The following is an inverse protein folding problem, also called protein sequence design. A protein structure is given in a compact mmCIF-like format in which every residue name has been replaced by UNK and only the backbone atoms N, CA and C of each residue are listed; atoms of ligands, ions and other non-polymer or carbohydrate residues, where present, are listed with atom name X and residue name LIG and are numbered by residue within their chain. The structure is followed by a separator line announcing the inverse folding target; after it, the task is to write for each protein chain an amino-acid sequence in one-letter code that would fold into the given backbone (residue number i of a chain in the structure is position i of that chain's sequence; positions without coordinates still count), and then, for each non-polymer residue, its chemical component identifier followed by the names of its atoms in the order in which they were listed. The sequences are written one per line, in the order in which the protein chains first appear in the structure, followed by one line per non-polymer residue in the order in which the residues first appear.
data_IF_355670560866
#
_entry.id   IF_355670560866
#
_cell.length_a   1.000
_cell.length_b   1.000
_cell.length_c   1.000
_cell.angle_alpha   90.00
_cell.angle_beta   90.00
_cell.angle_gamma   90.00
#
_symmetry.space_group_name_H-M   'P 1'
#
loop_
_entity.id
_entity.type
_entity.pdbx_description
1 polymer ?
#
# COMPACT_ATOMS: atom_id res chain seq x y z
N UNK A 1 -34.33 30.91 -56.99
CA UNK A 1 -32.69 30.73 -56.84
C UNK A 1 -33.71 29.70 -55.43
N UNK A 2 -33.22 28.42 -55.80
CA UNK A 2 -33.46 27.08 -54.64
C UNK A 2 -32.75 27.04 -53.64
N UNK A 3 -32.53 27.52 -52.51
CA UNK A 3 -31.62 27.47 -51.83
C UNK A 3 -31.72 25.35 -51.73
N UNK A 4 -30.38 25.00 -51.48
CA UNK A 4 -29.89 23.59 -51.31
C UNK A 4 -29.58 23.50 -49.86
N UNK A 5 -30.47 22.64 -49.03
CA UNK A 5 -30.10 22.59 -47.29
C UNK A 5 -28.26 21.45 -47.42
N UNK A 6 -28.30 22.45 -47.02
CA UNK A 6 -26.14 21.75 -45.93
C UNK A 6 -26.77 20.80 -44.97
N UNK A 7 -26.78 19.36 -45.20
CA UNK A 7 -26.50 18.82 -44.53
C UNK A 7 -25.22 18.39 -43.96
N UNK A 8 -25.06 18.69 -42.74
CA UNK A 8 -23.80 18.46 -41.42
C UNK A 8 -24.33 17.12 -41.00
N UNK A 9 -23.15 16.74 -41.57
CA UNK A 9 -22.53 15.14 -41.25
C UNK A 9 -21.91 14.98 -39.64
N UNK A 10 -22.93 14.95 -38.67
CA UNK A 10 -22.53 14.60 -37.32
C UNK A 10 -21.49 13.18 -37.26
N UNK A 11 -19.93 13.63 -37.50
CA UNK A 11 -19.43 12.35 -36.90
C UNK A 11 -19.03 11.93 -35.57
N UNK A 12 -20.10 11.09 -34.73
CA UNK A 12 -19.98 10.45 -33.93
C UNK A 12 -18.54 9.95 -33.73
N UNK A 13 -17.75 9.77 -33.50
CA UNK A 13 -16.52 9.38 -32.75
C UNK A 13 -16.62 8.96 -31.50
N UNK A 14 -16.96 7.55 -31.95
CA UNK A 14 -16.83 6.98 -31.04
C UNK A 14 -15.56 6.54 -29.96
N UNK A 15 -15.74 7.00 -29.03
CA UNK A 15 -13.96 6.66 -28.04
C UNK A 15 -14.40 5.19 -27.95
N UNK A 16 -13.20 4.89 -28.66
CA UNK A 16 -12.87 3.09 -28.48
C UNK A 16 -12.79 3.18 -26.79
N UNK A 17 -13.19 2.73 -25.82
CA UNK A 17 -12.94 2.58 -24.51
C UNK A 17 -11.82 1.24 -24.30
N UNK A 18 -10.58 1.87 -23.96
CA UNK A 18 -9.48 0.76 -23.89
C UNK A 18 -10.52 -0.64 -22.74
N UNK A 19 -10.12 -1.87 -23.06
CA UNK A 19 -10.81 -2.58 -22.52
C UNK A 19 -9.39 -2.79 -21.61
N UNK A 20 -9.94 -3.15 -19.89
CA UNK A 20 -8.89 -3.98 -18.94
C UNK A 20 -8.81 -5.26 -19.39
N UNK A 21 -6.90 -5.45 -19.71
CA UNK A 21 -6.56 -6.40 -20.07
C UNK A 21 -5.71 -7.28 -19.36
N UNK A 22 -6.64 -7.99 -18.52
CA UNK A 22 -5.54 -8.98 -17.47
C UNK A 22 -4.81 -10.12 -18.26
N UNK A 23 -3.60 -10.11 -17.83
CA UNK A 23 -2.64 -11.57 -18.52
C UNK A 23 -3.00 -12.52 -17.56
N UNK A 24 -2.30 -13.56 -17.67
CA UNK A 24 -2.20 -14.86 -16.65
C UNK A 24 -1.79 -14.59 -15.96
N UNK A 25 -2.49 -15.31 -14.90
CA UNK A 25 -2.02 -15.39 -13.80
C UNK A 25 -0.80 -16.84 -13.12
N UNK A 26 0.39 -15.70 -12.90
CA UNK A 26 1.09 -16.99 -12.16
C UNK A 26 1.29 -17.24 -11.09
N UNK A 27 1.50 -18.33 -10.62
CA UNK A 27 1.45 -19.30 -9.60
C UNK A 27 3.14 -18.62 -9.20
N UNK A 28 2.74 -18.02 -7.93
CA UNK A 28 4.64 -17.86 -7.24
C UNK A 28 4.88 -19.12 -6.16
N UNK A 29 3.41 -18.96 -5.36
CA UNK A 29 3.66 -19.92 -4.47
C UNK A 29 2.40 -21.06 -3.93
N UNK A 30 2.81 -22.24 -3.85
CA UNK A 30 1.18 -22.89 -3.29
C UNK A 30 1.39 -23.30 -1.69
N UNK A 31 2.27 -22.44 -0.87
CA UNK A 31 2.54 -22.60 0.40
C UNK A 31 2.88 -21.25 1.31
N UNK A 32 1.83 -20.68 1.60
CA UNK A 32 1.59 -19.13 1.74
C UNK A 32 0.80 -19.35 3.26
N UNK A 33 1.38 -18.70 4.44
CA UNK A 33 0.37 -18.68 4.95
C UNK A 33 -0.74 -18.01 5.44
N UNK A 34 -1.38 -17.98 5.93
CA UNK A 34 -3.10 -17.64 6.08
C UNK A 34 -3.02 -16.10 6.43
N UNK A 35 -1.27 -15.67 7.49
CA UNK A 35 -1.38 -14.28 7.96
C UNK A 35 -0.97 -13.51 7.48
N UNK A 36 -0.20 -14.24 6.22
CA UNK A 36 0.34 -13.22 5.14
C UNK A 36 -0.53 -12.26 4.53
N UNK A 37 -0.24 -11.38 4.66
CA UNK A 37 -1.28 -9.70 3.90
C UNK A 37 -0.81 -8.85 3.59
N UNK A 38 -1.29 -8.01 2.98
CA UNK A 38 -0.66 -6.56 2.30
C UNK A 38 -1.46 -5.84 2.58
N UNK A 39 -2.15 -5.55 3.80
CA UNK A 39 -2.97 -3.88 3.77
C UNK A 39 -2.17 -2.83 3.94
N UNK A 40 -1.50 -3.11 4.98
CA UNK A 40 -0.24 -1.97 5.83
C UNK A 40 0.64 -1.84 5.13
N UNK A 41 1.48 -3.12 4.87
CA UNK A 41 2.38 -3.40 4.39
C UNK A 41 2.90 -3.44 2.84
N UNK A 42 3.92 -3.15 2.34
CA UNK A 42 4.52 -3.34 0.56
C UNK A 42 5.06 -4.76 0.00
N UNK A 43 4.22 -5.79 0.17
CA UNK A 43 4.85 -6.96 -0.25
C UNK A 43 5.42 -7.02 -1.65
N UNK A 44 5.75 -5.80 -2.68
CA UNK A 44 5.64 -6.16 -4.12
C UNK A 44 6.49 -4.97 -4.39
N UNK A 45 7.67 -4.95 -4.99
CA UNK A 45 8.28 -3.95 -5.98
C UNK A 45 8.82 -4.68 -7.21
N UNK A 46 9.03 -3.67 -7.91
CA UNK A 46 10.07 -4.01 -9.20
C UNK A 46 10.97 -2.86 -9.48
N UNK A 47 12.40 -3.52 -9.95
CA UNK A 47 13.57 -3.20 -10.22
C UNK A 47 14.42 -3.91 -10.69
N UNK A 48 15.06 -3.47 -12.03
CA UNK A 48 16.54 -4.41 -12.59
C UNK A 48 15.61 -5.34 -13.13
N UNK A 49 14.85 -5.57 -14.15
CA UNK A 49 14.45 -6.48 -14.94
C UNK A 49 13.41 -7.67 -13.80
N UNK A 50 13.36 -7.11 -12.92
CA UNK A 50 12.20 -8.28 -12.23
C UNK A 50 11.05 -7.57 -11.27
N UNK A 51 10.27 -8.31 -10.80
CA UNK A 51 9.35 -8.43 -10.02
C UNK A 51 9.83 -9.35 -8.96
N UNK A 52 10.09 -8.28 -7.42
CA UNK A 52 9.91 -9.30 -5.87
C UNK A 52 8.57 -9.08 -5.28
N UNK A 53 8.76 -10.40 -4.67
CA UNK A 53 7.84 -10.62 -3.90
C UNK A 53 7.66 -11.01 -2.90
N UNK A 54 7.44 -10.55 -1.26
CA UNK A 54 8.07 -11.16 -0.04
C UNK A 54 6.30 -11.57 0.43
N UNK A 55 6.43 -12.91 1.26
CA UNK A 55 5.37 -13.42 1.49
C UNK A 55 5.94 -13.90 2.80
N UNK A 56 5.01 -14.56 3.51
CA UNK A 56 5.12 -15.35 4.92
C UNK A 56 4.94 -16.97 4.28
N UNK A 57 5.32 -17.68 4.76
CA UNK A 57 5.52 -18.96 4.43
C UNK A 57 5.77 -19.69 5.81
N UNK A 58 4.32 -21.05 6.39
CA UNK A 58 4.66 -21.62 7.29
C UNK A 58 5.54 -23.34 6.88
N UNK A 59 6.82 -22.89 7.70
CA UNK A 59 8.22 -23.68 7.64
C UNK A 59 7.44 -25.13 7.91
N UNK A 60 6.69 -25.34 8.76
CA UNK A 60 7.42 -26.43 9.42
C UNK A 60 5.60 -27.44 9.81
N UNK A 61 5.91 -28.68 9.36
CA UNK A 61 4.44 -29.80 9.27
C UNK A 61 4.57 -29.76 11.18
N UNK A 62 3.29 -29.03 11.22
CA UNK A 62 2.90 -29.41 12.83
C UNK A 62 2.55 -28.08 13.73
N UNK A 63 3.52 -26.99 13.28
CA UNK A 63 3.29 -25.66 13.78
C UNK A 63 2.57 -24.84 13.25
N UNK A 64 1.35 -24.40 13.35
CA UNK A 64 0.66 -22.96 12.83
C UNK A 64 1.33 -21.89 13.05
N UNK A 65 2.11 -21.78 14.56
CA UNK A 65 2.81 -20.71 15.26
C UNK A 65 4.15 -19.92 14.29
N UNK A 66 4.64 -20.68 13.42
CA UNK A 66 6.15 -20.74 13.23
C UNK A 66 5.93 -20.09 11.53
N UNK A 67 6.95 -19.30 11.30
CA UNK A 67 6.56 -19.54 9.20
C UNK A 67 8.26 -18.63 9.46
N UNK A 68 8.33 -18.61 8.25
CA UNK A 68 9.65 -18.43 7.33
C UNK A 68 9.60 -17.15 6.63
N UNK A 69 9.66 -16.17 6.23
CA UNK A 69 10.05 -15.01 5.29
C UNK A 69 10.88 -15.38 4.18
N UNK A 70 10.00 -15.36 3.24
CA UNK A 70 10.21 -15.78 1.70
C UNK A 70 10.15 -14.38 0.69
N UNK A 71 11.10 -14.60 0.02
CA UNK A 71 11.88 -13.56 -1.35
C UNK A 71 11.33 -14.73 -2.64
N UNK A 72 10.59 -14.25 -3.04
CA UNK A 72 10.84 -14.26 -4.70
C UNK A 72 10.76 -13.51 -5.67
N UNK A 73 12.05 -13.65 -6.52
CA UNK A 73 12.08 -13.06 -7.96
C UNK A 73 11.83 -13.56 -8.76
N UNK A 74 10.91 -12.74 -9.74
CA UNK A 74 10.03 -12.92 -10.98
C UNK A 74 11.12 -12.36 -12.27
N UNK A 75 12.07 -13.05 -12.94
CA UNK A 75 12.22 -11.97 -14.28
C UNK A 75 11.10 -11.65 -15.21
N UNK A 76 10.94 -10.60 -15.48
CA UNK A 76 10.54 -9.88 -16.70
C UNK A 76 10.26 -10.47 -17.94
N UNK A 77 11.64 -11.22 -18.44
CA UNK A 77 12.01 -11.58 -19.86
C UNK A 77 11.57 -12.59 -20.12
N UNK A 78 11.92 -13.59 -19.26
CA UNK A 78 11.28 -15.11 -19.27
C UNK A 78 10.35 -15.45 -18.51
N UNK A 79 9.80 -14.96 -17.40
CA UNK A 79 9.14 -15.45 -16.10
C UNK A 79 9.64 -16.13 -15.05
N UNK A 80 11.01 -16.57 -15.54
CA UNK A 80 11.72 -17.82 -14.08
C UNK A 80 11.74 -16.48 -12.90
N UNK A 81 10.91 -17.99 -12.15
CA UNK A 81 11.31 -17.83 -10.44
C UNK A 81 11.78 -18.19 -9.77
N UNK A 82 13.00 -17.52 -9.04
CA UNK A 82 13.88 -18.16 -7.59
C UNK A 82 13.08 -17.50 -6.41
N UNK A 83 13.65 -18.35 -5.75
CA UNK A 83 13.01 -17.97 -4.22
C UNK A 83 14.07 -18.33 -3.36
N UNK A 84 14.32 -17.66 -1.81
CA UNK A 84 15.04 -18.07 -1.29
C UNK A 84 14.18 -17.56 0.38
N UNK A 85 14.58 -17.87 1.66
CA UNK A 85 14.05 -17.19 2.55
C UNK A 85 15.04 -16.81 3.25
N UNK A 86 14.42 -15.58 4.46
CA UNK A 86 15.62 -14.56 4.94
C UNK A 86 16.48 -15.79 5.71
N UNK A 87 17.78 -15.03 6.11
CA UNK A 87 18.75 -16.32 6.31
C UNK A 87 19.02 -15.72 8.13
N UNK A 88 19.16 -16.48 8.60
CA UNK A 88 19.99 -16.09 10.03
C UNK A 88 21.22 -16.53 9.75
N UNK A 89 22.46 -15.64 10.27
CA UNK A 89 24.17 -16.12 10.71
C UNK A 89 24.69 -16.98 9.92
N UNK A 90 24.04 -18.05 10.68
CA UNK A 90 23.75 -19.63 10.46
C UNK A 90 24.15 -20.01 8.98
N UNK A 91 23.18 -19.28 7.93
CA UNK A 91 23.03 -19.02 6.78
C UNK A 91 21.56 -20.26 6.90
N UNK A 92 21.04 -20.79 8.06
CA UNK A 92 19.53 -21.26 7.51
C UNK A 92 18.71 -20.51 7.96
N UNK A 93 17.35 -20.89 7.45
CA UNK A 93 16.22 -19.73 7.08
C UNK A 93 15.77 -19.29 8.77
N UNK A 94 15.72 -18.43 8.50
CA UNK A 94 15.00 -17.59 10.11
C UNK A 94 13.76 -17.99 10.30
N UNK A 95 13.63 -18.42 11.78
CA UNK A 95 11.92 -18.51 11.98
C UNK A 95 11.49 -17.99 13.13
N UNK A 96 10.04 -17.28 12.32
CA UNK A 96 9.53 -16.45 13.62
C UNK A 96 8.43 -16.55 13.56
N UNK A 97 7.84 -16.33 15.16
CA UNK A 97 6.69 -16.66 15.82
C UNK A 97 5.62 -16.15 15.00
N UNK A 98 4.65 -16.37 14.68
CA UNK A 98 3.29 -15.89 14.20
C UNK A 98 3.15 -14.72 15.17
N UNK A 99 2.72 -14.09 14.84
CA UNK A 99 1.62 -12.57 15.84
C UNK A 99 0.38 -11.87 15.50
N UNK A 100 -0.09 -13.27 14.92
CA UNK A 100 -1.73 -12.68 14.74
C UNK A 100 -1.82 -11.59 13.42
N UNK A 101 -1.16 -11.78 12.36
CA UNK A 101 -0.76 -11.07 11.48
C UNK A 101 -0.10 -10.06 11.26
N UNK A 102 1.00 -9.83 12.16
CA UNK A 102 1.96 -9.34 12.18
C UNK A 102 3.31 -9.18 11.48
N UNK A 103 3.17 -10.55 11.00
CA UNK A 103 4.76 -10.97 10.51
C UNK A 103 4.99 -10.34 9.12
N UNK A 104 4.23 -9.81 8.77
CA UNK A 104 3.33 -10.04 7.29
C UNK A 104 5.02 -8.83 6.66
N UNK A 105 5.68 -9.29 6.01
CA UNK A 105 7.28 -8.58 5.26
C UNK A 105 6.54 -7.14 4.50
N UNK A 106 6.91 -5.94 3.94
CA UNK A 106 7.57 -5.37 3.30
C UNK A 106 9.09 -5.72 2.35
N UNK A 107 9.10 -4.95 1.29
CA UNK A 107 10.37 -5.40 0.32
C UNK A 107 10.36 -3.83 -0.56
N UNK A 108 11.31 -3.61 -0.76
CA UNK A 108 11.91 -2.45 -1.43
C UNK A 108 13.47 -3.03 -2.12
N UNK A 109 13.49 -2.52 -3.39
CA UNK A 109 15.06 -2.89 -4.46
C UNK A 109 15.84 -1.35 -4.20
N UNK A 110 16.80 -1.24 -3.54
CA UNK A 110 17.34 -0.23 -3.90
C UNK A 110 17.99 0.11 -5.45
N UNK A 111 18.79 1.76 -5.64
CA UNK A 111 19.10 2.29 -6.61
C UNK A 111 20.07 1.16 -6.87
N UNK A 112 20.98 0.57 -6.21
CA UNK A 112 22.14 -0.54 -6.46
C UNK A 112 21.57 -1.90 -6.76
N UNK A 113 20.65 -2.21 -6.37
CA UNK A 113 19.73 -3.47 -6.33
C UNK A 113 19.85 -4.42 -5.77
N UNK A 114 20.12 -3.90 -4.06
CA UNK A 114 20.30 -4.43 -2.82
C UNK A 114 18.87 -4.69 -3.01
N UNK A 115 17.92 -5.86 -2.31
CA UNK A 115 17.10 -6.34 -1.48
C UNK A 115 16.92 -5.74 -0.14
N UNK A 116 16.06 -4.73 0.26
CA UNK A 116 15.64 -4.88 1.53
C UNK A 116 14.90 -5.32 2.07
N UNK A 117 14.40 -6.02 3.45
CA UNK A 117 13.17 -6.54 3.47
C UNK A 117 13.25 -6.31 5.48
N UNK A 118 11.49 -5.83 5.52
CA UNK A 118 11.98 -5.16 6.74
C UNK A 118 10.04 -6.43 7.51
N UNK A 119 10.16 -7.10 8.59
CA UNK A 119 9.34 -8.13 9.01
C UNK A 119 9.27 -8.90 9.91
N UNK A 120 8.42 -9.19 10.83
CA UNK A 120 7.88 -9.55 11.74
C UNK A 120 8.23 -8.97 13.22
N UNK A 121 7.71 -7.93 13.11
CA UNK A 121 7.67 -6.91 14.14
C UNK A 121 6.53 -6.22 14.31
N UNK A 122 6.26 -6.44 15.68
CA UNK A 122 4.68 -6.46 16.60
C UNK A 122 5.19 -5.62 17.71
N UNK A 123 5.15 -4.40 17.92
CA UNK A 123 6.01 -4.42 18.86
C UNK A 123 7.75 -4.25 19.52
N UNK A 124 8.40 -4.70 18.54
CA UNK A 124 9.49 -5.68 19.03
C UNK A 124 10.72 -4.55 18.31
N UNK A 125 11.99 -5.18 18.29
CA UNK A 125 12.93 -4.60 17.93
C UNK A 125 12.87 -4.29 16.30
N UNK A 126 14.00 -3.99 15.65
CA UNK A 126 14.33 -3.89 14.31
C UNK A 126 14.51 -5.73 13.81
N UNK A 127 13.95 -5.81 12.99
CA UNK A 127 14.03 -6.80 11.81
C UNK A 127 14.39 -6.65 10.59
N UNK A 128 15.14 -6.64 10.28
CA UNK A 128 15.61 -5.88 9.13
C UNK A 128 16.60 -7.33 7.78
N UNK A 129 16.80 -7.20 6.77
CA UNK A 129 17.29 -7.72 6.33
C UNK A 129 17.53 -7.32 4.67
N UNK A 130 18.97 -7.74 4.21
CA UNK A 130 19.64 -6.93 3.07
C UNK A 130 20.10 -8.12 2.29
N UNK A 131 19.96 -8.18 1.19
CA UNK A 131 20.75 -9.33 0.11
C UNK A 131 22.51 -8.79 0.39
N UNK A 132 23.21 -9.91 -0.11
CA UNK A 132 24.25 -9.93 -0.12
C UNK A 132 25.34 -9.54 -1.12
N UNK A 133 24.12 -9.49 -2.09
CA UNK A 133 24.47 -8.37 -3.72
C UNK A 133 23.58 -7.75 -4.47
N UNK A 134 23.81 -7.28 -5.38
CA UNK A 134 22.44 -6.90 -6.16
C UNK A 134 21.72 -8.11 -6.64
N UNK A 135 20.43 -7.80 -6.83
CA UNK A 135 19.32 -8.85 -7.57
C UNK A 135 19.00 -10.25 -6.89
N UNK A 136 19.73 -10.42 -5.54
CA UNK A 136 19.72 -11.85 -4.86
C UNK A 136 18.48 -11.63 -4.11
N UNK A 137 17.95 -12.91 -4.38
CA UNK A 137 16.79 -13.46 -3.05
C UNK A 137 17.25 -13.84 -2.13
N UNK A 138 18.37 -13.98 -1.78
CA UNK A 138 19.30 -14.82 -0.28
C UNK A 138 19.44 -13.20 0.58
N UNK A 139 18.72 -13.34 1.30
CA UNK A 139 18.80 -11.77 2.41
C UNK A 139 19.31 -12.38 3.81
N UNK A 140 20.18 -11.36 4.27
CA UNK A 140 21.11 -11.94 5.45
C UNK A 140 20.61 -10.74 6.76
N UNK A 141 20.57 -10.85 7.82
CA UNK A 141 20.44 -9.93 9.09
C UNK A 141 20.75 -8.63 8.85
N UNK A 142 20.81 -7.70 8.90
CA UNK A 142 21.60 -6.08 9.06
C UNK A 142 19.87 -5.45 10.25
N UNK A 143 19.96 -5.58 10.99
CA UNK A 143 19.04 -5.03 11.94
C UNK A 143 19.69 -4.43 12.87
N UNK A 144 21.07 -4.71 13.23
CA UNK A 144 22.04 -3.44 13.76
C UNK A 144 22.13 -2.35 13.16
N UNK A 145 21.83 -2.04 11.59
CA UNK A 145 22.39 -0.88 11.19
C UNK A 145 21.45 -0.21 11.54
N UNK A 146 20.19 -0.33 11.82
CA UNK A 146 19.03 0.67 11.96
C UNK A 146 19.14 1.24 12.98
N UNK A 147 18.82 2.69 12.92
CA UNK A 147 17.90 3.92 14.01
C UNK A 147 17.75 3.36 15.26
N UNK A 148 18.18 3.84 16.15
CA UNK A 148 16.71 3.90 17.34
C UNK A 148 16.87 2.43 17.71
N UNK A 149 17.75 1.45 18.60
CA UNK A 149 17.92 0.58 18.59
C UNK A 149 16.62 0.01 19.58
N UNK A 150 15.97 1.05 20.33
CA UNK A 150 15.38 0.88 21.75
C UNK A 150 13.79 1.05 21.26
N UNK A 151 13.42 1.46 20.06
CA UNK A 151 11.87 1.68 19.69
C UNK A 151 11.63 0.35 19.13
N UNK A 152 10.54 0.23 19.65
CA UNK A 152 9.46 -0.90 19.38
C UNK A 152 9.31 -0.85 18.25
N UNK A 153 9.08 -1.33 16.68
CA UNK A 153 8.45 -1.33 16.14
C UNK A 153 7.52 -1.91 15.38
N UNK A 154 6.75 -1.67 14.73
CA UNK A 154 5.31 -2.20 13.82
C UNK A 154 4.91 -2.01 12.47
N UNK A 155 4.64 -2.33 11.53
CA UNK A 155 3.90 -1.86 10.04
C UNK A 155 4.75 -1.25 9.67
N UNK A 156 5.74 -1.57 8.95
CA UNK A 156 6.83 -1.19 8.11
C UNK A 156 6.24 -0.65 6.73
N UNK A 157 6.18 0.04 5.56
CA UNK A 157 5.99 0.41 4.69
C UNK A 157 7.55 1.07 4.44
N UNK A 158 8.19 0.28 2.68
CA UNK A 158 9.05 0.74 2.43
C UNK A 158 9.21 0.99 1.07
N UNK A 159 9.67 2.23 0.13
CA UNK A 159 9.46 2.36 -0.75
C UNK A 159 10.72 2.99 -1.54
N UNK A 160 11.36 2.89 -2.68
CA UNK A 160 12.35 3.35 -3.40
C UNK A 160 12.08 4.73 -4.36
N UNK A 161 12.53 5.80 -3.54
CA UNK A 161 12.37 6.45 -4.97
C UNK A 161 12.93 7.04 -5.98
N UNK A 162 12.82 7.75 -6.79
CA UNK A 162 14.01 7.84 -8.03
C UNK A 162 14.92 7.92 -8.13
N UNK A 163 15.80 7.98 -7.41
CA UNK A 163 17.32 8.74 -7.38
C UNK A 163 17.98 7.30 -6.72
N UNK A 164 16.92 6.38 -6.52
CA UNK A 164 17.33 5.04 -5.56
C UNK A 164 17.79 4.66 -4.16
N UNK A 165 16.94 5.90 -3.37
CA UNK A 165 17.02 5.64 -2.76
C UNK A 165 15.95 4.98 -1.50
N UNK A 166 16.17 4.66 -0.25
CA UNK A 166 14.37 3.94 0.20
C UNK A 166 14.48 4.68 1.06
N UNK A 167 12.67 4.73 1.16
CA UNK A 167 12.19 5.55 2.27
C UNK A 167 11.37 4.72 3.41
N UNK A 168 11.15 5.02 4.57
CA UNK A 168 10.43 3.93 5.73
C UNK A 168 9.53 4.52 6.24
N UNK A 169 8.96 4.40 6.42
CA UNK A 169 7.80 4.70 7.52
C UNK A 169 6.99 3.21 8.82
N UNK A 170 7.40 4.09 9.80
CA UNK A 170 6.85 2.95 10.71
C UNK A 170 6.10 3.55 11.82
N UNK A 171 5.27 2.68 12.59
CA UNK A 171 4.96 2.89 13.81
C UNK A 171 5.68 2.31 14.97
N UNK A 172 6.09 3.24 15.55
CA UNK A 172 7.47 3.12 16.51
C UNK A 172 6.61 3.68 18.17
N UNK A 173 6.95 2.84 19.15
CA UNK A 173 6.77 2.90 20.12
C UNK A 173 7.54 2.97 21.32
N UNK A 174 7.93 4.10 21.77
CA UNK A 174 9.07 4.65 22.75
C UNK A 174 8.97 4.81 24.08
N UNK A 175 7.50 5.01 24.37
CA UNK A 175 6.68 5.38 25.41
C UNK A 175 5.26 4.89 25.46
N UNK A 176 4.94 4.82 26.71
CA UNK A 176 3.67 3.63 27.08
C UNK A 176 2.40 4.95 27.02
N UNK A 177 2.68 6.00 26.12
CA UNK A 177 1.45 7.31 26.37
C UNK A 177 1.21 7.16 24.86
N UNK A 178 1.70 6.17 23.59
CA UNK A 178 1.00 6.79 22.81
C UNK A 178 2.13 5.90 21.24
N UNK A 179 1.79 5.72 20.04
CA UNK A 179 2.64 5.20 19.37
C UNK A 179 2.64 5.83 18.39
N UNK A 180 3.87 6.71 18.01
CA UNK A 180 4.04 7.69 17.04
C UNK A 180 4.53 7.04 15.34
N UNK A 181 4.40 8.00 14.44
CA UNK A 181 5.05 7.48 13.42
C UNK A 181 6.62 8.26 12.62
N UNK A 182 7.20 7.20 12.79
CA UNK A 182 8.85 7.29 12.69
C UNK A 182 9.29 7.23 10.93
N UNK A 183 10.21 8.03 10.51
CA UNK A 183 10.15 8.05 9.52
C UNK A 183 11.63 8.14 8.67
N UNK A 184 12.35 7.03 8.18
CA UNK A 184 13.58 7.12 7.59
C UNK A 184 14.33 7.31 6.28
N UNK A 185 15.02 7.47 5.92
CA UNK A 185 15.86 7.09 4.67
C UNK A 185 16.78 6.37 4.76
N UNK A 186 17.12 5.43 3.72
CA UNK A 186 18.10 5.00 3.36
C UNK A 186 18.80 5.56 2.16
N UNK A 187 20.17 6.31 2.50
CA UNK A 187 21.18 6.52 1.30
C UNK A 187 21.66 5.22 0.98
N UNK A 188 21.38 5.12 -0.61
CA UNK A 188 22.41 4.42 -1.49
C UNK A 188 23.57 4.74 -1.50
N UNK A 189 24.17 5.44 -1.71
CA UNK A 189 25.50 5.75 -2.36
C UNK A 189 26.14 6.03 -0.85
N UNK A 190 25.72 5.98 0.26
CA UNK A 190 26.32 5.38 1.59
C UNK A 190 26.16 4.16 2.21
N UNK A 191 25.09 3.37 2.10
CA UNK A 191 24.85 2.38 2.33
C UNK A 191 24.08 2.42 4.09
N UNK A 192 23.52 3.76 4.49
CA UNK A 192 23.19 4.13 5.75
C UNK A 192 21.37 4.38 5.64
N UNK A 193 21.25 3.65 6.95
CA UNK A 193 19.94 4.62 7.62
C UNK A 193 19.95 5.80 8.29
N UNK A 194 18.96 6.34 8.34
CA UNK A 194 19.40 7.85 9.47
C UNK A 194 17.70 7.79 9.45
N UNK A 195 17.57 8.36 10.77
CA UNK A 195 16.20 8.77 11.15
C UNK A 195 15.69 10.23 10.61
N UNK A 196 14.80 10.45 9.74
CA UNK A 196 14.22 11.71 9.42
C UNK A 196 13.71 12.56 10.64
N UNK A 197 12.83 12.33 11.16
CA UNK A 197 11.65 12.76 12.21
C UNK A 197 10.80 11.32 12.61
N UNK A 198 10.24 12.24 13.59
CA UNK A 198 8.56 11.60 14.17
C UNK A 198 7.20 12.42 13.52
N UNK A 199 6.89 11.86 12.16
CA UNK A 199 6.03 12.87 11.35
C UNK A 199 4.68 13.21 12.14
N UNK A 200 4.04 11.88 13.30
CA UNK A 200 2.94 12.10 13.60
C UNK A 200 3.05 11.69 15.09
N UNK A 201 2.57 12.30 15.72
CA UNK A 201 2.48 11.62 17.40
C UNK A 201 1.43 12.43 17.93
N UNK A 202 0.37 11.55 18.76
CA UNK A 202 -0.08 12.57 20.03
C UNK A 202 -0.58 10.97 21.00
N UNK A 203 -0.16 12.09 22.28
CA UNK A 203 -0.27 11.23 23.61
C UNK A 203 -2.04 10.46 23.37
N UNK A 204 -2.34 9.34 23.76
CA UNK A 204 -3.21 8.37 23.68
C UNK A 204 -3.87 8.09 22.19
N UNK A 205 -3.07 7.88 21.42
CA UNK A 205 -3.36 7.85 20.52
C UNK A 205 -2.28 6.90 19.43
N UNK A 206 -2.53 5.69 18.44
CA UNK A 206 -1.61 5.39 18.28
C UNK A 206 -1.57 6.05 16.33
N UNK A 207 -1.35 6.14 15.50
CA UNK A 207 -0.50 5.79 14.13
C UNK A 207 -0.08 5.15 13.72
N UNK A 208 -0.98 4.32 12.35
CA UNK A 208 -0.89 3.24 11.47
C UNK A 208 -0.86 3.49 10.40
N UNK A 209 0.88 3.58 9.71
CA UNK A 209 1.38 3.76 8.42
C UNK A 209 0.54 3.78 7.33
N UNK A 210 0.04 3.73 5.85
CA UNK A 210 -0.61 3.63 5.36
C UNK A 210 0.47 3.38 3.76
N UNK A 211 0.42 4.63 3.25
CA UNK A 211 1.72 4.60 2.14
C UNK A 211 2.28 5.12 2.15
N UNK A 212 3.56 5.73 1.35
CA UNK A 212 4.55 6.23 0.57
C UNK A 212 4.54 6.46 -0.67
N UNK A 213 4.45 8.00 -1.44
CA UNK A 213 4.51 7.74 -3.06
C UNK A 213 5.50 9.32 -2.88
N UNK A 214 5.90 9.33 -4.35
CA UNK A 214 7.06 10.16 -4.34
C UNK A 214 6.43 11.14 -5.66
N UNK A 215 6.40 12.12 -5.71
CA UNK A 215 6.25 13.28 -6.69
C UNK A 215 7.81 13.21 -7.69
N UNK A 216 7.68 14.20 -8.91
CA UNK A 216 8.58 14.16 -9.86
C UNK A 216 9.84 14.93 -9.53
N UNK A 217 9.09 15.91 -8.17
CA UNK A 217 10.11 16.68 -7.63
C UNK A 217 11.09 16.24 -6.62
N UNK A 218 10.61 14.91 -6.33
CA UNK A 218 11.41 14.51 -5.21
C UNK A 218 11.00 14.51 -3.46
N UNK A 219 9.94 15.24 -3.99
CA UNK A 219 8.95 15.10 -2.39
C UNK A 219 8.19 13.77 -2.49
N UNK A 220 8.56 13.87 -0.63
CA UNK A 220 7.73 12.02 0.07
C UNK A 220 6.10 12.55 0.33
N UNK A 221 5.54 12.18 -0.08
CA UNK A 221 3.58 12.34 0.64
C UNK A 221 3.51 10.91 1.07
N UNK A 222 3.08 11.51 2.22
CA UNK A 222 2.68 10.09 3.87
C UNK A 222 1.29 10.18 3.67
N UNK A 223 1.07 9.18 3.55
CA UNK A 223 -0.83 8.72 3.98
C UNK A 223 -0.87 7.87 5.66
N UNK A 224 -1.71 8.05 6.46
CA UNK A 224 -1.14 7.35 7.78
C UNK A 224 -2.99 7.35 8.04
N UNK A 225 -3.35 6.48 8.65
CA UNK A 225 -4.18 6.23 10.00
C UNK A 225 -4.36 6.67 11.84
N UNK A 226 -4.94 6.86 12.13
CA UNK A 226 -5.47 7.18 13.55
C UNK A 226 -6.31 5.89 14.43
N UNK A 227 -6.02 5.52 15.43
CA UNK A 227 -6.80 4.47 16.24
C UNK A 227 -6.42 5.56 18.07
N UNK A 228 -7.16 4.90 18.61
CA UNK A 228 -7.15 5.10 19.97
C UNK A 228 -5.75 4.47 20.74
N UNK A 229 -5.10 4.44 21.45
CA UNK A 229 -4.21 4.00 22.23
C UNK A 229 -4.78 3.59 23.73
N UNK A 230 -4.54 2.42 24.07
CA UNK A 230 -3.84 1.48 23.52
C UNK A 230 -5.01 0.67 22.55
N UNK A 231 -6.28 0.79 22.51
CA UNK A 231 -7.39 0.30 21.28
C UNK A 231 -6.56 -0.14 20.31
N UNK A 232 -6.67 -0.79 18.95
CA UNK A 232 -6.11 -0.58 17.79
C UNK A 232 -7.20 -1.48 16.95
N UNK A 233 -8.45 -1.69 17.06
CA UNK A 233 -9.39 -2.61 16.61
C UNK A 233 -10.28 -1.36 15.64
N UNK A 234 -10.36 0.05 15.75
CA UNK A 234 -10.79 0.93 15.37
C UNK A 234 -10.45 1.78 14.90
N UNK A 235 -9.76 2.32 13.48
CA UNK A 235 -9.29 3.29 12.95
C UNK A 235 -10.42 4.44 12.50
N UNK A 236 -9.90 5.72 12.75
CA UNK A 236 -11.52 6.61 12.99
C UNK A 236 -11.04 7.73 12.07
N UNK A 237 -9.59 7.90 11.50
CA UNK A 237 -9.39 9.39 10.41
C UNK A 237 -7.81 8.59 9.97
N UNK A 238 -8.17 9.26 8.42
CA UNK A 238 -7.12 9.35 7.64
C UNK A 238 -6.61 10.62 7.46
N UNK A 239 -5.36 10.76 7.36
CA UNK A 239 -4.12 12.00 7.35
C UNK A 239 -3.13 11.72 6.60
N UNK A 240 -2.60 13.06 6.29
CA UNK A 240 -1.99 13.46 4.66
C UNK A 240 -1.18 14.57 5.44
N UNK A 241 0.33 13.98 4.60
CA UNK A 241 1.29 15.24 4.54
C UNK A 241 2.31 15.00 3.51
N UNK A 242 2.89 16.29 2.84
CA UNK A 242 4.06 16.27 1.96
C UNK A 242 5.15 16.58 2.47
N UNK A 243 6.16 15.96 2.74
CA UNK A 243 7.37 16.27 2.69
C UNK A 243 8.36 17.09 1.99
N UNK A 244 9.15 18.01 1.98
CA UNK A 244 10.17 18.24 0.81
C UNK A 244 11.74 18.18 1.68
N UNK A 245 12.70 16.99 0.71
CA UNK A 245 13.34 16.95 1.45
C UNK A 245 14.79 17.73 1.22
N UNK A 246 15.15 18.66 0.31
CA UNK A 246 15.65 19.42 0.17
C UNK A 246 15.77 21.17 1.01
N UNK A 247 14.61 20.83 1.72
CA UNK A 247 14.66 21.82 2.76
C UNK A 247 13.94 21.30 3.83
N UNK A 248 13.50 20.01 4.49
CA UNK A 248 13.08 19.21 5.75
C UNK A 248 11.74 20.11 6.07
N UNK A 249 10.76 20.47 5.03
CA UNK A 249 9.91 21.13 5.03
C UNK A 249 8.66 20.04 5.41
N UNK A 250 7.60 20.34 5.96
CA UNK A 250 6.58 19.84 5.86
C UNK A 250 4.89 20.48 5.41
N UNK A 251 4.29 20.36 4.41
CA UNK A 251 3.56 20.72 4.03
C UNK A 251 1.98 20.15 3.86
N UNK A 252 0.69 20.56 4.31
CA UNK A 252 -0.58 20.00 3.99
C UNK A 252 -1.09 19.81 2.81
N UNK A 253 -1.97 19.31 1.93
CA UNK A 253 -2.28 19.30 0.57
C UNK A 253 -2.52 20.86 -0.24
N UNK A 254 -3.15 21.61 1.46
CA UNK A 254 -3.59 23.07 0.54
C UNK A 254 -1.77 23.40 0.30
N UNK A 255 -0.73 23.04 0.34
CA UNK A 255 0.55 23.45 0.24
C UNK A 255 1.16 24.87 1.71
N UNK A 256 -0.05 24.63 2.95
CA UNK A 256 0.56 25.28 3.68
C UNK A 256 1.41 24.39 4.78
N UNK A 257 2.63 25.24 5.34
CA UNK A 257 3.73 24.65 5.87
C UNK A 257 2.80 24.10 7.31
N UNK A 258 3.43 22.91 7.82
CA UNK A 258 2.99 21.96 8.77
C UNK A 258 4.40 21.89 9.95
N UNK A 259 4.17 21.58 10.99
CA UNK A 259 5.31 21.45 12.09
C UNK A 259 4.84 19.96 12.50
N UNK A 260 5.62 19.22 12.29
CA UNK A 260 5.95 17.26 13.27
C UNK A 260 6.07 17.97 14.26
N UNK A 261 5.96 16.96 15.39
CA UNK A 261 5.00 15.78 15.31
C UNK A 261 3.62 16.17 14.87
N UNK A 262 2.74 15.72 13.76
CA UNK A 262 1.59 16.09 13.52
C UNK A 262 0.78 15.07 14.62
N UNK A 263 -0.40 15.96 15.27
CA UNK A 263 -1.63 15.64 15.61
C UNK A 263 -3.09 15.08 14.29
N UNK A 264 -4.12 14.85 15.22
CA UNK A 264 -5.63 14.60 14.39
C UNK A 264 -5.86 15.95 14.19
N UNK A 265 -5.35 16.85 15.04
CA UNK A 265 -6.08 18.51 15.03
C UNK A 265 -5.40 19.27 13.90
N UNK A 266 -3.87 18.83 13.49
CA UNK A 266 -3.07 19.64 12.63
C UNK A 266 -2.99 19.21 11.46
N UNK A 267 -2.70 17.56 11.30
CA UNK A 267 -2.47 17.24 10.18
C UNK A 267 -4.27 17.41 9.04
N UNK A 268 -3.62 17.20 7.75
CA UNK A 268 -5.39 16.72 6.48
C UNK A 268 -6.12 15.87 7.38
N UNK A 269 -7.24 15.66 6.90
CA UNK A 269 -7.96 15.02 7.22
C UNK A 269 -8.32 14.46 5.87
N UNK A 270 -7.69 13.27 5.11
CA UNK A 270 -7.92 12.61 3.90
C UNK A 270 -9.34 12.33 3.87
N UNK A 271 -9.71 10.99 5.18
CA UNK A 271 -10.83 10.65 5.37
C UNK A 271 -11.14 10.80 6.50
N UNK A 272 -12.69 10.31 6.87
CA UNK A 272 -12.89 10.42 8.51
C UNK A 272 -15.00 9.85 8.20
N UNK A 273 -15.47 9.52 9.39
CA UNK A 273 -17.00 8.94 9.43
C UNK A 273 -17.50 10.13 8.80
N UNK A 274 -17.18 11.22 9.10
CA UNK A 274 -18.20 12.29 9.18
C UNK A 274 -18.13 12.65 7.31
N UNK A 275 -18.99 12.17 6.56
CA UNK A 275 -18.92 12.25 5.04
C UNK A 275 -20.94 13.21 4.91
N UNK A 276 -21.07 13.40 4.16
CA UNK A 276 -22.65 14.19 4.17
C UNK A 276 -23.27 13.18 3.89
N UNK A 277 -24.02 12.88 4.75
CA UNK A 277 -25.11 11.85 5.23
C UNK A 277 -24.64 10.95 6.00
N UNK A 278 -23.68 10.94 6.83
CA UNK A 278 -23.30 9.97 8.12
C UNK A 278 -23.35 10.59 9.07
N UNK A 279 -24.09 10.10 10.15
CA UNK A 279 -24.52 10.34 11.57
C UNK A 279 -23.12 9.85 12.26
N UNK A 280 -21.86 10.29 12.44
CA UNK A 280 -20.84 9.85 13.49
C UNK A 280 -20.66 10.90 14.18
N UNK A 281 -20.52 10.67 15.82
CA UNK A 281 -20.54 11.84 17.05
C UNK A 281 -19.28 11.93 17.32
N UNK A 282 -18.22 11.37 16.63
CA UNK A 282 -16.72 11.99 16.36
C UNK A 282 -16.03 11.02 17.78
N UNK A 283 -16.92 9.84 18.70
CA UNK A 283 -16.21 9.44 19.68
C UNK A 283 -15.49 7.79 19.06
N UNK A 284 -14.25 7.83 18.97
CA UNK A 284 -13.61 6.96 18.41
C UNK A 284 -13.90 5.26 19.29
N UNK A 285 -14.75 5.47 20.55
CA UNK A 285 -15.19 4.42 21.57
C UNK A 285 -16.95 4.42 21.98
N UNK A 286 -17.19 5.05 20.79
CA UNK A 286 -18.61 5.06 20.68
C UNK A 286 -19.01 3.57 19.52
N UNK A 287 -19.92 2.47 19.95
CA UNK A 287 -19.87 1.51 18.98
C UNK A 287 -21.26 1.75 18.62
N UNK A 288 -21.87 1.02 17.45
CA UNK A 288 -20.79 1.00 15.87
C UNK A 288 -19.47 2.14 15.64
N UNK A 289 -18.50 2.24 15.85
CA UNK A 289 -17.70 2.98 14.91
C UNK A 289 -17.31 2.66 13.71
N UNK A 290 -17.45 3.97 12.49
CA UNK A 290 -17.00 3.43 11.75
C UNK A 290 -15.44 2.78 11.41
N UNK A 291 -15.67 2.39 10.92
CA UNK A 291 -13.54 2.06 10.88
C UNK A 291 -13.19 1.69 9.53
N UNK A 292 -12.01 2.69 9.10
CA UNK A 292 -11.13 2.09 8.04
C UNK A 292 -9.79 1.34 8.25
N UNK A 293 -9.71 0.87 6.75
CA UNK A 293 -8.61 0.17 6.98
C UNK A 293 -7.99 -0.30 5.37
N UNK A 294 -7.01 -0.01 5.14
CA UNK A 294 -5.61 -0.27 4.18
C UNK A 294 -6.04 0.89 3.34
N UNK A 295 -5.92 2.28 3.53
CA UNK A 295 -5.62 3.40 2.70
C UNK A 295 -4.39 2.91 1.74
N UNK A 296 -4.46 3.62 0.54
CA UNK A 296 -3.47 3.37 -0.44
C UNK A 296 -3.24 4.64 -1.26
N UNK A 297 -2.25 4.97 -2.01
CA UNK A 297 -1.87 6.20 -2.88
C UNK A 297 -1.22 6.07 -3.86
N UNK A 298 -1.74 7.21 -4.92
CA UNK A 298 -1.20 7.10 -5.85
C UNK A 298 -1.28 8.08 -6.64
N UNK A 299 -0.24 8.87 -6.98
CA UNK A 299 0.33 10.51 -7.58
C UNK A 299 0.25 10.68 -9.00
N UNK A 300 -0.27 11.95 -9.87
CA UNK A 300 0.35 12.01 -11.02
C UNK A 300 0.50 13.58 -10.91
N UNK A 301 1.14 13.93 -12.15
CA UNK A 301 1.80 15.23 -12.54
C UNK A 301 0.87 15.58 -13.95
N UNK A 302 0.10 16.56 -13.49
CA UNK A 302 -0.97 17.29 -14.95
C UNK A 302 0.52 17.86 -15.38
N UNK A 303 0.22 18.20 -17.15
CA UNK A 303 1.53 19.05 -17.83
C UNK A 303 1.55 20.46 -16.94
N UNK A 304 0.91 20.94 -16.34
CA UNK A 304 1.50 21.97 -15.88
C UNK A 304 1.99 21.76 -14.39
N UNK A 305 2.29 20.92 -14.11
CA UNK A 305 3.25 20.56 -12.64
C UNK A 305 2.18 20.35 -11.60
N UNK A 306 0.80 20.70 -11.77
CA UNK A 306 0.00 20.04 -10.58
C UNK A 306 -0.03 18.55 -10.21
N UNK A 307 0.37 18.68 -8.82
CA UNK A 307 0.91 17.33 -8.09
C UNK A 307 -1.03 16.87 -7.56
N UNK A 308 -1.82 15.59 -8.25
CA UNK A 308 -2.96 15.19 -7.60
C UNK A 308 -2.89 14.34 -6.85
N UNK A 309 -3.52 14.05 -6.05
CA UNK A 309 -3.76 12.81 -4.99
C UNK A 309 -4.83 12.53 -4.89
N UNK A 310 -4.75 10.82 -5.12
CA UNK A 310 -5.64 9.91 -5.51
C UNK A 310 -5.54 8.97 -4.23
N UNK A 311 -5.96 9.00 -2.96
CA UNK A 311 -6.49 7.98 -2.20
C UNK A 311 -7.50 7.10 -1.85
N UNK A 312 -7.23 5.43 -2.18
CA UNK A 312 -8.48 4.72 -2.15
C UNK A 312 -8.57 4.49 -0.67
N UNK A 313 -9.57 3.64 -0.38
CA UNK A 313 -9.83 3.08 1.11
C UNK A 313 -10.77 2.30 1.48
N UNK A 314 -10.58 1.08 2.22
CA UNK A 314 -11.75 0.53 2.65
C UNK A 314 -12.55 1.69 4.00
N UNK A 315 -13.97 1.45 4.17
CA UNK A 315 -14.82 1.96 4.84
C UNK A 315 -15.84 1.32 5.32
N UNK A 316 -16.37 0.90 6.65
CA UNK A 316 -17.61 0.35 7.26
C UNK A 316 -18.48 1.42 7.29
N UNK A 317 -19.55 1.52 6.83
CA UNK A 317 -20.55 2.57 7.45
C UNK A 317 -21.03 1.77 8.63
N UNK A 318 -21.80 2.90 9.68
CA UNK A 318 -22.69 2.59 10.48
C UNK A 318 -23.91 2.00 10.51
N UNK A 319 -24.46 1.67 9.41
CA UNK A 319 -26.06 1.40 9.42
C UNK A 319 -26.26 -0.38 9.36
N UNK A 320 -24.97 -0.77 8.20
CA UNK A 320 -25.07 -1.99 7.54
C UNK A 320 -23.55 -2.96 8.37
N UNK A 321 -22.68 -2.16 8.24
CA UNK A 321 -21.02 -2.45 8.58
C UNK A 321 -20.82 -2.69 7.35
N UNK A 322 -21.44 -2.65 6.28
CA UNK A 322 -20.67 -3.07 4.97
C UNK A 322 -19.32 -2.60 4.52
N UNK A 323 -18.60 -2.89 4.83
CA UNK A 323 -17.21 -2.91 4.17
C UNK A 323 -17.40 -2.37 2.38
N UNK A 324 -17.27 -0.61 2.49
CA UNK A 324 -17.44 -0.07 0.94
C UNK A 324 -15.84 0.02 0.44
N UNK A 325 -15.78 0.07 -0.91
CA UNK A 325 -14.54 1.03 -1.39
C UNK A 325 -14.45 2.49 -1.48
N UNK A 326 -14.01 3.38 -1.18
CA UNK A 326 -13.96 4.94 -1.40
C UNK A 326 -12.62 5.40 -1.72
N UNK A 327 -12.80 6.45 -2.51
CA UNK A 327 -11.89 7.39 -3.07
C UNK A 327 -12.01 8.62 -2.16
N UNK A 328 -10.60 9.15 -2.09
CA UNK A 328 -10.33 10.69 -1.81
C UNK A 328 -9.32 11.20 -2.85
N UNK A 329 -9.82 12.49 -3.01
CA UNK A 329 -9.00 13.53 -4.51
C UNK A 329 -8.58 14.54 -3.49
N UNK A 330 -7.41 15.44 -4.20
CA UNK A 330 -6.52 16.76 -3.83
C UNK A 330 -5.68 17.12 -4.88
N UNK A 331 -5.77 18.17 -5.44
CA UNK A 331 -4.66 18.98 -5.74
C UNK A 331 -3.88 19.39 -4.99
N UNK A 332 -2.74 19.41 -4.82
CA UNK A 332 -1.40 19.87 -3.93
C UNK A 332 -1.80 21.60 -3.98
N UNK A 333 -1.64 22.33 -2.96
CA UNK A 333 -1.71 23.96 -3.15
C UNK A 333 -3.36 24.07 -3.67
N UNK A 334 -3.96 23.73 -3.16
CA UNK A 334 -5.71 23.77 -3.46
C UNK A 334 -6.01 24.23 -2.00
N UNK A 335 -7.12 25.26 -2.16
CA UNK A 335 -7.49 25.65 -0.50
C UNK A 335 -8.68 24.15 -0.70
N UNK A 336 -9.19 23.55 0.35
CA UNK A 336 -10.05 23.16 0.67
C UNK A 336 -9.68 21.56 -0.41
N UNK A 337 -8.64 21.30 -0.35
CA UNK A 337 -8.31 20.26 -1.28
C UNK A 337 -9.03 18.90 -1.82
N UNK A 338 -9.60 18.29 -0.62
CA UNK A 338 -10.00 16.79 0.04
C UNK A 338 -11.42 16.52 -1.00
N UNK A 339 -11.85 15.75 -1.54
CA UNK A 339 -13.12 15.48 -2.19
C UNK A 339 -12.98 13.89 -2.13
N UNK A 340 -14.28 13.32 -1.44
CA UNK A 340 -14.73 12.09 -1.65
C UNK A 340 -15.90 11.61 -2.16
N UNK A 341 -15.66 10.10 -2.34
CA UNK A 341 -16.87 9.00 -3.13
C UNK A 341 -16.66 7.96 -3.08
N UNK A 342 -17.91 7.44 -2.85
CA UNK A 342 -18.11 6.24 -2.51
C UNK A 342 -17.68 5.55 -4.08
N UNK A 343 -16.76 4.82 -4.18
CA UNK A 343 -16.56 4.26 -5.78
C UNK A 343 -17.24 3.03 -5.70
N UNK A 344 -17.42 2.16 -4.52
CA UNK A 344 -17.98 0.27 -4.64
C UNK A 344 -18.89 0.56 -3.41
N UNK A 345 -20.04 -0.43 -3.30
CA UNK A 345 -20.82 -0.75 -2.08
C UNK A 345 -21.99 -1.84 -2.50
N UNK A 346 -22.08 -2.43 -3.25
CA UNK A 346 -22.40 -3.40 -3.64
C UNK A 346 -22.04 -4.87 -2.50
N UNK A 347 -21.21 -5.16 -2.55
CA UNK A 347 -20.97 -6.46 -1.76
C UNK A 347 -20.02 -5.85 -0.54
N UNK A 348 -20.00 -6.67 0.22
CA UNK A 348 -18.73 -6.55 1.54
C UNK A 348 -17.19 -6.59 0.94
N UNK A 349 -16.28 -5.88 1.38
CA UNK A 349 -14.81 -6.16 0.64
C UNK A 349 -14.26 -6.56 1.97
N UNK A 350 -12.89 -7.26 1.50
CA UNK A 350 -11.91 -7.45 2.61
C UNK A 350 -11.03 -6.86 2.52
N UNK A 351 -9.79 -7.27 3.42
CA UNK A 351 -8.95 -5.72 4.23
C UNK A 351 -8.04 -5.68 2.77
N UNK A 352 -8.10 -5.90 1.39
CA UNK A 352 -7.23 -5.13 0.30
C UNK A 352 -7.54 -4.30 -0.33
N UNK A 353 -6.70 -3.40 -0.76
CA UNK A 353 -6.91 -2.14 -1.45
C UNK A 353 -5.64 -2.12 -2.67
N UNK A 354 -5.79 -1.34 -3.90
CA UNK A 354 -4.99 -0.61 -4.32
C UNK A 354 -5.47 0.09 -5.25
N UNK A 355 -4.24 0.92 -5.27
CA UNK A 355 -4.26 2.23 -6.55
C UNK A 355 -3.57 2.83 -7.17
N UNK A 356 -3.66 2.85 -8.59
CA UNK A 356 -2.62 2.93 -9.44
C UNK A 356 -3.53 4.33 -10.39
N UNK A 357 -2.63 5.10 -10.74
CA UNK A 357 -2.77 6.54 -11.74
C UNK A 357 -2.12 6.56 -12.68
N UNK A 358 -2.64 6.99 -14.32
CA UNK A 358 -1.41 7.47 -15.14
C UNK A 358 -1.08 8.55 -15.78
N UNK A 359 -2.28 9.16 -15.09
CA UNK A 359 -2.17 10.58 -15.51
C UNK A 359 -3.79 11.03 -16.17
N UNK A 360 -4.02 9.84 -16.66
CA UNK A 360 -5.39 10.05 -17.29
C UNK A 360 -6.69 9.19 -16.69
N UNK A 361 -6.29 7.67 -16.39
CA UNK A 361 -6.72 6.44 -15.99
C UNK A 361 -6.27 6.28 -14.17
N UNK A 362 -7.15 6.45 -13.50
CA UNK A 362 -7.35 5.91 -11.85
C UNK A 362 -7.70 4.57 -12.38
N UNK A 363 -7.36 3.50 -11.72
CA UNK A 363 -7.52 1.84 -11.61
C UNK A 363 -7.35 1.67 -9.66
N UNK A 364 -8.50 1.29 -9.32
CA UNK A 364 -8.84 0.80 -7.24
C UNK A 364 -8.91 -0.65 -7.78
N UNK A 365 -7.83 -1.01 -7.45
CA UNK A 365 -8.05 -2.54 -6.87
C UNK A 365 -8.33 -3.34 -5.47
N UNK A 366 -9.62 -4.35 -5.78
CA UNK A 366 -9.72 -4.57 -4.21
C UNK A 366 -10.52 -6.25 -4.45
N UNK A 367 -10.56 -6.53 -3.55
CA UNK A 367 -10.90 -8.02 -3.30
C UNK A 367 -12.76 -7.92 -2.68
N UNK A 368 -13.53 -8.57 -3.41
CA UNK A 368 -14.30 -8.97 -1.93
C UNK A 368 -14.93 -9.91 -1.06
N UNK A 369 -15.24 -10.05 0.10
CA UNK A 369 -15.26 -10.86 1.20
C UNK A 369 -15.69 -12.28 0.69
N UNK A 370 -16.25 -12.79 -0.54
CA UNK A 370 -16.12 -13.87 -1.42
C UNK A 370 -15.10 -14.23 -1.82
N UNK A 371 -14.16 -13.57 -1.84
CA UNK A 371 -12.85 -14.05 -2.24
C UNK A 371 -12.31 -13.82 -4.07
N UNK A 372 -12.91 -13.17 -4.48
CA UNK A 372 -12.66 -12.75 -6.45
C UNK A 372 -12.12 -11.19 -5.96
N UNK A 373 -10.88 -10.72 -7.02
CA UNK A 373 -10.42 -9.44 -7.48
C UNK A 373 -11.15 -9.06 -8.11
N UNK A 374 -11.06 -7.66 -8.09
CA UNK A 374 -11.79 -6.71 -8.87
C UNK A 374 -10.99 -5.35 -9.31
N UNK A 375 -11.15 -4.94 -10.38
CA UNK A 375 -10.58 -3.63 -10.64
C UNK A 375 -11.82 -2.74 -10.66
N UNK A 376 -12.07 -1.15 -10.36
CA UNK A 376 -12.62 0.02 -10.74
C UNK A 376 -11.69 0.68 -11.97
N UNK A 377 -12.20 0.77 -12.33
CA UNK A 377 -11.39 2.17 -13.51
C UNK A 377 -12.38 3.12 -13.86
N UNK A 378 -11.64 4.19 -14.07
CA UNK A 378 -12.34 5.67 -14.41
C UNK A 378 -11.31 6.81 -15.42
N UNK A 379 -11.84 6.72 -16.33
CA UNK A 379 -10.59 7.66 -17.48
C UNK A 379 -11.61 8.98 -17.24
N UNK A 380 -10.82 10.26 -16.94
CA UNK A 380 -10.99 11.50 -16.99
C UNK A 380 -12.39 11.76 -16.30
N UNK A 381 -13.66 12.09 -16.81
CA UNK A 381 -14.82 12.34 -16.50
C UNK A 381 -16.01 11.39 -16.21
N UNK A 382 -15.35 10.33 -16.66
CA UNK A 382 -16.19 8.77 -17.26
C UNK A 382 -17.40 8.17 -15.81
N UNK A 383 -17.67 7.72 -16.26
CA UNK A 383 -18.32 6.93 -15.24
C UNK A 383 -17.21 5.41 -14.66
N UNK A 384 -17.19 5.23 -13.55
CA UNK A 384 -16.54 3.68 -13.23
C UNK A 384 -16.92 2.74 -13.59
N UNK A 385 -16.33 2.09 -14.07
CA UNK A 385 -16.46 0.84 -14.70
C UNK A 385 -16.05 -0.10 -13.56
N UNK A 386 -16.36 -1.35 -13.87
CA UNK A 386 -16.12 -2.88 -12.80
C UNK A 386 -16.22 -3.81 -13.02
N UNK A 387 -15.02 -4.15 -13.42
CA UNK A 387 -14.47 -5.63 -14.09
C UNK A 387 -13.71 -6.81 -13.04
N UNK A 388 -13.97 -8.21 -13.03
CA UNK A 388 -13.85 -9.01 -12.04
C UNK A 388 -11.96 -9.58 -12.70
N UNK A 389 -11.32 -9.71 -12.22
CA UNK A 389 -10.18 -9.92 -12.63
C UNK A 389 -9.95 -11.39 -12.40
N UNK A 390 -8.90 -12.29 -13.11
CA UNK A 390 -8.93 -13.56 -13.39
C UNK A 390 -9.56 -14.65 -12.38
N UNK A 391 -10.54 -15.18 -12.42
CA UNK A 391 -10.82 -16.00 -11.13
C UNK A 391 -9.89 -17.21 -10.74
N UNK A 392 -9.81 -17.26 -9.37
CA UNK A 392 -8.77 -18.59 -8.81
C UNK A 392 -9.71 -19.31 -9.05
N UNK A 393 -9.57 -20.65 -9.36
CA UNK A 393 -10.71 -21.41 -9.34
C UNK A 393 -10.60 -22.71 -7.69
N UNK A 394 -11.85 -22.49 -6.81
CA UNK A 394 -11.10 -22.86 -5.65
C UNK A 394 -10.52 -22.19 -4.48
N UNK A 395 -9.83 -21.37 -5.10
CA UNK A 395 -9.21 -20.02 -4.08
C UNK A 395 -9.79 -19.05 -3.89
N UNK A 396 -9.63 -18.28 -2.60
CA UNK A 396 -10.87 -16.72 -2.25
C UNK A 396 -9.48 -16.27 -2.17
N UNK A 397 -9.21 -15.66 -2.87
CA UNK A 397 -8.34 -13.96 -3.10
C UNK A 397 -8.61 -13.17 -1.93
N UNK A 398 -7.62 -12.72 -1.48
CA UNK A 398 -8.30 -11.69 0.13
C UNK A 398 -6.86 -10.52 0.14
N UNK A 399 -5.77 -11.05 -0.38
CA UNK A 399 -5.07 -10.15 -0.22
C UNK A 399 -4.69 -9.99 -1.51
N UNK A 400 -4.04 -8.16 -1.65
CA UNK A 400 -3.92 -7.54 -2.84
C UNK A 400 -2.96 -6.13 -2.40
N UNK A 401 -1.70 -6.52 -3.40
CA UNK A 401 -0.48 -5.19 -3.50
C UNK A 401 -0.94 -4.59 -5.08
N UNK A 402 -0.78 -3.70 -5.53
CA UNK A 402 -1.05 -3.46 -7.18
C UNK A 402 0.34 -2.17 -7.17
N UNK A 403 0.73 -2.59 -7.85
CA UNK A 403 1.78 -1.17 -8.47
C UNK A 403 1.61 -0.93 -10.14
N UNK A 404 1.69 0.05 -9.97
CA UNK A 404 2.12 0.70 -11.71
C UNK A 404 3.63 0.77 -12.08
N UNK A 405 4.02 -0.13 -13.42
CA UNK A 405 4.63 0.37 -14.10
C UNK A 405 5.41 1.17 -15.13
N UNK A 406 6.78 1.62 -15.21
CA UNK A 406 6.58 2.84 -16.39
C UNK A 406 6.04 2.64 -17.54
N UNK A 407 5.26 1.58 -18.18
CA UNK A 407 5.25 1.59 -19.08
C UNK A 407 3.40 1.11 -19.39
N UNK A 408 2.91 1.86 -18.16
CA UNK A 408 1.63 1.59 -17.88
C UNK A 408 0.43 0.39 -17.68
N UNK A 409 1.59 -0.33 -17.60
CA UNK A 409 1.34 -1.96 -17.11
C UNK A 409 0.86 -1.74 -15.03
N UNK A 410 -0.25 -2.39 -14.75
CA UNK A 410 -0.54 -2.22 -13.33
C UNK A 410 0.01 -4.29 -13.23
N UNK A 411 0.77 -4.43 -11.97
CA UNK A 411 1.05 -5.24 -11.29
C UNK A 411 0.54 -5.89 -10.27
N UNK A 412 0.18 -6.94 -10.33
CA UNK A 412 -0.50 -7.12 -8.35
C UNK A 412 0.47 -8.35 -7.93
N UNK A 413 0.17 -8.03 -6.24
CA UNK A 413 0.47 -9.75 -5.81
C UNK A 413 -1.15 -9.63 -5.18
N UNK A 414 -1.30 -10.80 -5.32
CA UNK A 414 -2.94 -11.27 -5.09
C UNK A 414 -2.87 -12.95 -4.03
N UNK A 415 -3.05 -12.63 -2.65
CA UNK A 415 -2.61 -13.25 -2.01
C UNK A 415 -4.04 -14.27 -1.56
N UNK A 416 -4.42 -15.80 -1.41
CA UNK A 416 -5.23 -16.46 -1.41
C UNK A 416 -5.14 -16.99 -0.41
N UNK A 417 -5.22 -16.53 1.02
CA UNK A 417 -4.44 -17.47 2.51
C UNK A 417 -5.64 -18.60 2.46
N UNK A 418 -5.76 -19.46 3.21
CA UNK A 418 -6.47 -20.44 3.44
C UNK A 418 -6.19 -20.73 5.00
N UNK A 419 -7.44 -20.34 5.64
CA UNK A 419 -7.89 -20.30 6.90
C UNK A 419 -8.00 -21.74 7.62
N UNK A 420 -8.24 -22.13 6.81
CA UNK A 420 -8.15 -24.15 7.69
C UNK A 420 -6.80 -24.75 7.68
N UNK A 421 -5.88 -24.67 6.76
CA UNK A 421 -4.38 -24.75 6.72
C UNK A 421 -3.98 -24.03 6.14
N UNK A 422 -2.91 -23.28 6.71
CA UNK A 422 -1.96 -21.80 6.67
C UNK A 422 -0.54 -22.71 5.60
N UNK A 423 -0.92 -24.10 5.15
CA UNK A 423 0.43 -24.44 4.61
C UNK A 423 -0.13 -24.74 3.05
N UNK A 424 -1.51 -24.21 3.10
CA UNK A 424 -1.61 -24.64 1.60
C UNK A 424 -2.65 -23.28 0.75
N UNK A 425 -2.11 -21.86 1.69
CA UNK A 425 -2.48 -20.80 0.79
C UNK A 425 -1.79 -20.43 -0.45
N UNK A 426 -2.55 -19.89 -1.08
CA UNK A 426 -1.49 -19.26 -2.47
C UNK A 426 -1.13 -18.01 -2.67
N UNK A 427 0.03 -17.70 -3.71
CA UNK A 427 0.58 -15.98 -3.92
C UNK A 427 0.66 -16.26 -5.25
N UNK A 428 -0.52 -15.38 -6.02
CA UNK A 428 -0.27 -15.34 -7.61
C UNK A 428 0.40 -13.96 -8.08
N UNK A 429 1.23 -13.88 -9.16
CA UNK A 429 1.22 -12.09 -10.13
C UNK A 429 0.46 -12.66 -10.86
N UNK A 430 -0.29 -11.16 -10.88
CA UNK A 430 -0.50 -10.46 -12.33
C UNK A 430 -0.95 -9.73 -13.03
N UNK A 431 -0.41 -9.36 -14.33
CA UNK A 431 -0.47 -8.14 -15.04
C UNK A 431 -1.83 -7.75 -15.35
N UNK A 432 -1.92 -6.37 -15.24
CA UNK A 432 -3.02 -5.81 -15.44
C UNK A 432 -2.63 -4.69 -16.94
N UNK A 433 -2.87 -5.10 -18.06
CA UNK A 433 -2.90 -3.92 -18.99
C UNK A 433 -4.01 -3.16 -19.82
N UNK A 434 -4.14 -2.56 -20.66
CA UNK A 434 -5.30 -2.42 -21.60
C UNK A 434 -5.44 -0.62 -20.92
N UNK A 435 -4.75 0.21 -20.27
CA UNK A 435 -4.89 1.47 -20.35
C UNK A 435 -5.45 2.62 -21.44
N UNK A 436 -6.85 2.79 -21.41
CA UNK A 436 -7.13 4.03 -22.46
C UNK A 436 -6.33 5.39 -23.11
#
# INVERSE_FOLDING_TARGET
MRSLPSIACLLTVSAVQATISPGSLVTISGAVDVNSQSAWWNPLDEYGGYQWLAYLRNPLSGSTANNNVMVARRSNSDGTISRDCVKTSSGDCAVFVDDSGHNTPSIAVDGDGYVHVFTSMHNEAWKYYRSSSPYSATLVDHSSEMPDPTVLITYPVVKRDADGNLWLIVRGEATTSGRGGYFYKYTTSSNTWARINIWAYRAGYSVYPDDIQFSTDGDVHIQWEWSKYPASAVRHQGSYVRYTPSSGTYRSASGATVIPPLTQDTADIVYQPLTSGETYSGDINASPVPAFQSAKLALYEDSAGGVHINSAYRFANETDQLWQVRRATATFGTASPWKREIVYSDENTSAAIGVTHDGTTVRIYYCLASGSAWVLEKSGTSTWTNQELAPVTGKKVRRLQAKMRSDGTDILYLGAPNNVDANTGSLYFLTVGGRA
#
